data_IF_294092812280
#
_entry.id   IF_294092812280
#
_cell.length_a   1.000
_cell.length_b   1.000
_cell.length_c   1.000
_cell.angle_alpha   90.00
_cell.angle_beta   90.00
_cell.angle_gamma   90.00
#
_symmetry.space_group_name_H-M   'P 1'
#
loop_
_entity.id
_entity.type
_entity.pdbx_description
1 polymer ?
#
# COMPACT_ATOMS: atom_id res chain seq x y z
N UNK A 1 3.08 7.76 -36.57
CA UNK A 1 1.61 7.43 -35.71
C UNK A 1 1.50 7.85 -34.07
N UNK A 2 3.12 8.11 -33.71
CA UNK A 2 3.23 8.70 -31.99
C UNK A 2 3.66 9.80 -32.08
N UNK A 3 3.42 11.05 -32.43
CA UNK A 3 4.11 12.45 -32.95
C UNK A 3 4.22 13.29 -31.25
N UNK A 4 3.09 12.39 -30.22
CA UNK A 4 2.05 13.58 -29.32
C UNK A 4 3.20 12.64 -27.62
N UNK A 5 4.18 12.08 -27.41
CA UNK A 5 4.61 11.27 -26.31
C UNK A 5 4.35 12.07 -25.17
N UNK A 6 4.52 13.20 -24.75
CA UNK A 6 4.05 13.72 -23.80
C UNK A 6 2.81 13.81 -22.98
N UNK A 7 2.04 13.75 -23.79
CA UNK A 7 0.32 13.56 -23.18
C UNK A 7 0.06 11.78 -22.93
N UNK A 8 1.18 10.91 -23.73
CA UNK A 8 1.19 9.73 -23.48
C UNK A 8 1.66 9.18 -22.15
N UNK A 9 2.86 10.07 -21.40
CA UNK A 9 3.32 9.44 -20.40
C UNK A 9 2.65 9.54 -19.16
N UNK A 10 1.60 10.97 -19.11
CA UNK A 10 0.60 10.68 -18.10
C UNK A 10 -0.43 9.75 -17.79
N UNK A 11 -0.67 9.69 -19.07
CA UNK A 11 -2.23 8.32 -18.84
C UNK A 11 -1.32 7.10 -18.61
N UNK A 12 -0.23 6.85 -19.29
CA UNK A 12 0.56 5.40 -18.55
C UNK A 12 0.77 5.29 -17.31
N UNK A 13 0.86 6.74 -16.40
CA UNK A 13 0.69 6.55 -15.13
C UNK A 13 -0.52 6.12 -14.52
N UNK A 14 -1.37 6.23 -14.96
CA UNK A 14 -2.86 5.77 -14.56
C UNK A 14 -3.98 4.74 -14.22
N UNK A 15 -3.15 3.31 -14.95
CA UNK A 15 -3.95 2.55 -14.85
C UNK A 15 -3.05 1.04 -14.73
N UNK A 16 -1.61 0.58 -14.14
CA UNK A 16 -1.67 -0.63 -13.80
C UNK A 16 -2.63 -0.88 -12.63
N UNK A 17 -3.59 -1.34 -13.29
CA UNK A 17 -4.71 -1.96 -12.31
C UNK A 17 -4.36 -3.61 -12.35
N UNK A 18 -3.54 -3.80 -11.46
CA UNK A 18 -3.12 -5.24 -10.82
C UNK A 18 -4.55 -5.93 -10.95
N UNK A 19 -4.54 -6.20 -11.93
CA UNK A 19 -5.64 -7.75 -11.89
C UNK A 19 -4.84 -8.74 -11.55
N UNK A 20 -5.39 -9.37 -10.43
CA UNK A 20 -4.76 -10.69 -10.38
C UNK A 20 -4.83 -11.53 -11.08
N UNK A 21 -3.38 -12.17 -11.73
CA UNK A 21 -3.40 -13.08 -13.20
C UNK A 21 -4.62 -14.38 -12.33
N UNK A 22 -5.95 -14.24 -13.45
CA UNK A 22 -6.26 -15.63 -13.27
C UNK A 22 -5.11 -16.67 -13.91
N UNK A 23 -5.07 -18.10 -12.85
CA UNK A 23 -3.56 -18.99 -13.17
C UNK A 23 -3.68 -19.74 -14.13
N UNK A 24 -4.28 -19.09 -15.41
CA UNK A 24 -4.40 -19.79 -16.54
C UNK A 24 -3.42 -18.81 -17.70
N UNK A 25 -3.27 -17.40 -17.53
CA UNK A 25 -2.67 -16.69 -18.22
C UNK A 25 -1.27 -16.43 -18.81
N UNK A 26 -0.58 -16.97 -19.87
CA UNK A 26 0.67 -16.91 -20.20
C UNK A 26 0.86 -15.43 -20.32
N UNK A 27 1.65 -14.93 -19.04
CA UNK A 27 1.76 -13.55 -18.98
C UNK A 27 2.14 -12.99 -17.59
N UNK A 28 3.11 -12.26 -17.02
CA UNK A 28 3.34 -11.54 -15.98
C UNK A 28 2.98 -10.46 -15.50
N UNK A 29 2.22 -9.63 -16.63
CA UNK A 29 1.70 -8.92 -16.43
C UNK A 29 1.17 -8.35 -17.73
N UNK A 30 -0.48 -7.72 -16.82
CA UNK A 30 -1.34 -7.69 -18.18
C UNK A 30 -2.12 -6.03 -18.08
N UNK A 31 -1.85 -5.72 -19.21
CA UNK A 31 -2.32 -4.18 -19.42
C UNK A 31 -3.36 -4.78 -20.25
N UNK A 32 -4.14 -3.67 -19.40
CA UNK A 32 -6.18 -3.30 -19.82
C UNK A 32 -6.26 -2.35 -21.32
N UNK A 33 -6.12 -2.29 -21.70
CA UNK A 33 -6.12 -1.10 -23.31
C UNK A 33 -7.45 -0.39 -23.08
N UNK A 34 -9.14 -1.38 -22.87
CA UNK A 34 -10.10 -0.70 -22.95
C UNK A 34 -10.31 0.95 -21.94
N UNK A 35 -9.55 1.22 -21.58
CA UNK A 35 -9.49 2.82 -21.31
C UNK A 35 -9.33 3.52 -21.76
N UNK A 36 -8.39 2.94 -22.88
CA UNK A 36 -7.24 3.77 -23.92
C UNK A 36 -8.74 3.84 -25.12
N UNK A 37 -9.55 3.86 -25.53
CA UNK A 37 -10.17 3.35 -26.78
C UNK A 37 -10.84 4.42 -26.67
N UNK A 38 -11.43 4.95 -25.91
CA UNK A 38 -12.04 6.27 -25.67
C UNK A 38 -11.19 7.55 -26.00
N UNK A 39 -9.64 7.80 -26.38
CA UNK A 39 -8.73 8.33 -26.48
C UNK A 39 -8.31 7.66 -28.39
N UNK A 40 -8.25 6.60 -28.05
CA UNK A 40 -7.89 6.08 -29.79
C UNK A 40 -8.80 4.89 -30.03
N UNK A 41 -8.96 5.72 -31.30
CA UNK A 41 -10.46 5.29 -31.67
C UNK A 41 -9.68 4.07 -32.80
N UNK A 42 -9.54 2.90 -32.09
CA UNK A 42 -8.92 1.41 -32.60
C UNK A 42 -10.08 0.61 -32.20
N UNK A 43 -10.02 -1.46 -32.68
CA UNK A 43 -10.25 -2.25 -32.12
C UNK A 43 -9.25 -2.71 -30.82
N UNK A 44 -10.22 -3.00 -30.20
CA UNK A 44 -9.29 -3.16 -28.88
C UNK A 44 -8.03 -4.50 -28.75
N UNK A 45 -8.26 -5.18 -29.72
CA UNK A 45 -7.50 -6.68 -29.95
C UNK A 45 -6.16 -5.55 -30.87
N UNK A 46 -6.41 -4.92 -31.59
CA UNK A 46 -5.56 -3.74 -32.40
C UNK A 46 -4.41 -3.07 -31.80
N UNK A 47 -5.36 -2.50 -30.77
CA UNK A 47 -4.35 -1.60 -29.71
C UNK A 47 -3.67 -2.47 -29.25
N UNK A 48 -3.56 -3.19 -27.98
CA UNK A 48 -3.45 -4.37 -27.71
C UNK A 48 -2.29 -4.85 -28.44
N UNK A 49 -2.26 -5.15 -29.79
CA UNK A 49 -1.00 -6.01 -30.82
C UNK A 49 -0.01 -5.13 -30.97
N UNK A 50 -0.29 -3.72 -31.38
CA UNK A 50 0.45 -2.42 -31.78
C UNK A 50 1.06 -2.21 -30.53
N UNK A 51 0.74 -2.19 -29.35
CA UNK A 51 1.08 -2.00 -27.88
C UNK A 51 2.50 -3.03 -27.59
N UNK A 52 2.13 -4.73 -27.61
CA UNK A 52 2.80 -5.31 -27.68
C UNK A 52 3.49 -5.48 -28.25
N UNK A 53 4.08 -5.35 -29.57
CA UNK A 53 4.98 -5.27 -30.60
C UNK A 53 5.99 -4.13 -30.09
N UNK A 54 5.36 -2.90 -29.95
CA UNK A 54 5.96 -1.83 -29.60
C UNK A 54 6.97 -2.00 -28.25
N UNK A 55 6.02 -2.44 -27.19
CA UNK A 55 7.37 -2.70 -26.33
C UNK A 55 8.18 -3.97 -26.14
N UNK A 56 7.61 -4.80 -26.85
CA UNK A 56 8.51 -6.27 -27.48
C UNK A 56 10.09 -5.47 -27.67
N UNK A 57 9.71 -4.38 -29.11
CA UNK A 57 10.80 -4.07 -29.84
C UNK A 57 11.56 -2.83 -29.33
N UNK A 58 11.12 -2.27 -27.98
CA UNK A 58 12.01 -1.67 -26.91
C UNK A 58 12.26 -1.47 -25.78
N UNK A 59 11.53 -2.24 -25.05
CA UNK A 59 12.08 -2.81 -23.94
C UNK A 59 12.70 -4.20 -23.92
N UNK A 60 14.03 -4.51 -23.51
CA UNK A 60 14.89 -5.57 -23.97
C UNK A 60 14.10 -6.24 -22.79
N UNK A 61 14.00 -5.87 -21.24
CA UNK A 61 12.96 -7.18 -20.61
C UNK A 61 12.16 -7.87 -21.29
N UNK A 62 11.53 -7.50 -21.85
CA UNK A 62 10.10 -7.83 -22.56
C UNK A 62 10.17 -9.15 -23.47
N UNK A 63 10.36 -10.33 -22.74
CA UNK A 63 10.49 -11.87 -23.96
C UNK A 63 9.05 -12.02 -24.58
N UNK A 64 8.60 -11.95 -24.70
CA UNK A 64 7.28 -12.03 -25.26
C UNK A 64 5.40 -11.22 -25.17
N UNK A 65 4.44 -11.35 -25.54
CA UNK A 65 3.46 -10.96 -25.47
C UNK A 65 2.04 -11.97 -26.16
N UNK A 66 1.39 -11.83 -25.74
CA UNK A 66 0.12 -12.15 -25.90
C UNK A 66 -1.18 -11.07 -25.80
N UNK A 67 -1.39 -11.24 -26.73
CA UNK A 67 -3.15 -10.69 -27.01
C UNK A 67 -4.35 -11.34 -26.39
N UNK A 68 -4.91 -11.10 -25.39
CA UNK A 68 -6.49 -12.20 -25.65
C UNK A 68 -7.49 -11.20 -25.32
N UNK A 69 -8.22 -10.73 -26.55
CA UNK A 69 -10.03 -9.92 -26.56
C UNK A 69 -9.30 -8.63 -25.91
N UNK A 70 -8.34 -7.86 -25.94
CA UNK A 70 -8.11 -6.96 -25.84
C UNK A 70 -7.34 -6.72 -24.38
N UNK A 71 -6.94 -7.71 -23.80
CA UNK A 71 -5.83 -7.72 -22.57
C UNK A 71 -4.65 -8.22 -23.27
N UNK A 72 -3.30 -7.16 -22.66
CA UNK A 72 -2.23 -7.53 -23.37
C UNK A 72 -1.34 -7.92 -22.84
N UNK A 73 -1.19 -9.11 -22.39
CA UNK A 73 -0.32 -10.02 -21.56
C UNK A 73 1.03 -10.18 -21.59
N UNK A 74 1.98 -9.57 -20.92
CA UNK A 74 3.85 -9.31 -20.90
C UNK A 74 4.27 -10.25 -20.18
N UNK A 75 4.89 -11.19 -20.69
CA UNK A 75 5.91 -11.81 -20.98
C UNK A 75 7.15 -11.26 -20.38
N UNK A 76 7.86 -11.05 -19.24
CA UNK A 76 9.17 -10.67 -18.28
C UNK A 76 10.39 -11.92 -18.75
N UNK A 77 11.48 -11.39 -18.97
CA UNK A 77 12.52 -12.20 -19.25
C UNK A 77 12.93 -12.56 -17.92
N UNK A 78 13.07 -13.64 -17.43
CA UNK A 78 13.88 -14.48 -16.54
C UNK A 78 15.14 -14.15 -16.02
N UNK A 79 16.16 -13.54 -16.82
CA UNK A 79 17.15 -12.50 -16.71
C UNK A 79 17.03 -11.65 -15.81
N UNK A 80 15.86 -10.79 -16.53
CA UNK A 80 16.08 -9.66 -15.47
C UNK A 80 15.69 -9.72 -13.78
N UNK A 81 14.63 -11.39 -13.07
CA UNK A 81 14.42 -11.37 -12.30
C UNK A 81 15.29 -11.71 -11.45
N UNK A 82 16.67 -12.42 -12.33
CA UNK A 82 17.53 -12.85 -11.70
C UNK A 82 18.41 -11.74 -11.12
N UNK A 83 18.56 -10.95 -12.22
CA UNK A 83 19.15 -9.45 -12.31
C UNK A 83 19.01 -8.68 -11.17
N UNK A 84 17.62 -8.46 -11.11
CA UNK A 84 16.41 -7.38 -10.22
C UNK A 84 17.16 -8.35 -8.19
N UNK A 85 16.89 -9.53 -8.36
CA UNK A 85 17.11 -9.88 -7.01
C UNK A 85 18.69 -10.32 -6.47
N UNK A 86 19.80 -10.51 -7.81
CA UNK A 86 20.92 -10.76 -7.26
C UNK A 86 21.71 -9.20 -6.98
N UNK A 87 20.23 -7.99 -7.31
CA UNK A 87 20.27 -6.30 -7.17
C UNK A 87 20.69 -6.15 -6.18
N UNK A 88 19.82 -6.71 -5.34
CA UNK A 88 19.81 -6.53 -3.58
C UNK A 88 20.76 -6.92 -2.96
N UNK A 89 21.09 -5.28 -2.72
CA UNK A 89 23.03 -5.62 -1.96
C UNK A 89 22.71 -5.59 -0.48
N UNK A 90 21.33 -5.07 -0.17
CA UNK A 90 21.18 -5.00 1.70
C UNK A 90 20.18 -5.26 1.84
N UNK A 91 19.58 -6.88 1.87
CA UNK A 91 18.04 -7.35 2.36
C UNK A 91 17.46 -6.98 3.84
N UNK A 92 18.25 -6.34 4.65
CA UNK A 92 17.69 -5.40 5.42
C UNK A 92 17.05 -4.00 5.20
N UNK A 93 17.01 -3.45 4.25
CA UNK A 93 16.90 -2.21 3.98
C UNK A 93 16.07 -2.29 2.33
N UNK A 94 16.04 -3.21 1.93
CA UNK A 94 15.29 -3.71 0.71
C UNK A 94 13.44 -3.37 0.93
N UNK A 95 13.38 -2.58 -0.14
CA UNK A 95 12.18 -2.22 0.19
C UNK A 95 11.42 -1.01 1.26
N UNK A 96 12.64 -0.09 1.86
CA UNK A 96 12.35 0.45 3.01
C UNK A 96 13.13 2.14 2.29
N UNK A 97 12.37 2.78 2.54
CA UNK A 97 12.63 4.21 1.85
C UNK A 97 13.33 5.26 3.43
N UNK A 98 14.12 5.70 3.51
CA UNK A 98 15.04 6.11 4.51
C UNK A 98 13.65 7.61 4.66
N UNK A 99 13.73 7.93 5.93
CA UNK A 99 12.38 9.18 6.59
C UNK A 99 13.94 10.34 6.45
N UNK A 100 13.47 11.63 5.84
CA UNK A 100 14.15 12.64 5.99
C UNK A 100 13.44 13.68 6.27
N UNK A 101 13.97 14.81 6.38
CA UNK A 101 13.33 16.11 6.90
C UNK A 101 12.48 16.70 5.90
N UNK A 102 12.28 16.34 4.78
CA UNK A 102 11.58 16.22 3.47
C UNK A 102 10.58 15.75 3.91
N UNK A 103 10.63 14.24 4.35
CA UNK A 103 9.14 13.69 4.42
C UNK A 103 8.20 14.07 4.83
N UNK A 104 7.03 13.44 4.29
CA UNK A 104 5.39 14.02 5.10
C UNK A 104 5.20 13.48 6.25
N UNK A 105 4.89 13.99 6.97
CA UNK A 105 4.28 13.69 8.70
C UNK A 105 2.98 13.40 8.39
N UNK A 106 3.05 12.31 9.08
CA UNK A 106 1.90 11.28 9.09
C UNK A 106 1.29 11.05 10.72
N UNK A 107 0.22 11.74 11.07
CA UNK A 107 -0.10 11.46 12.57
C UNK A 107 -1.02 9.91 12.78
N UNK A 108 -0.77 8.81 13.23
CA UNK A 108 -1.35 7.73 13.30
C UNK A 108 -1.66 7.52 14.88
N UNK A 109 -3.47 7.47 14.89
CA UNK A 109 -3.68 7.21 16.25
C UNK A 109 -4.22 6.11 16.18
N UNK A 110 -4.28 4.91 17.55
CA UNK A 110 -4.38 3.88 17.70
C UNK A 110 -4.39 3.44 19.06
N UNK A 111 -4.76 2.31 19.48
CA UNK A 111 -5.50 1.92 20.93
C UNK A 111 -6.32 2.70 21.27
N UNK A 112 -6.28 3.81 22.04
CA UNK A 112 -7.14 4.88 22.61
C UNK A 112 -8.00 4.24 23.75
N UNK A 113 -7.43 3.43 24.58
CA UNK A 113 -8.51 2.56 25.38
C UNK A 113 -8.90 3.00 26.73
N UNK A 114 -10.09 3.20 26.74
CA UNK A 114 -10.26 4.08 27.91
C UNK A 114 -9.66 3.68 29.54
N UNK A 115 -9.08 4.43 30.45
CA UNK A 115 -8.56 4.60 31.85
C UNK A 115 -8.97 3.59 32.61
N UNK A 116 -10.24 3.47 32.78
CA UNK A 116 -11.31 2.97 34.05
C UNK A 116 -11.93 1.20 33.70
N UNK A 117 -11.11 0.93 32.17
CA UNK A 117 -11.09 -0.19 32.07
C UNK A 117 -9.66 -1.17 31.97
N UNK A 118 -9.51 -2.26 32.65
CA UNK A 118 -8.38 -3.15 31.98
C UNK A 118 -8.27 -3.61 30.10
N UNK A 119 -6.93 -3.81 30.03
CA UNK A 119 -7.50 -3.96 28.22
C UNK A 119 -7.06 -5.47 28.31
N UNK A 120 -8.51 -5.85 27.05
CA UNK A 120 -8.44 -7.20 26.88
C UNK A 120 -8.25 -7.31 25.43
N UNK A 121 -8.08 -8.96 25.28
CA UNK A 121 -8.24 -8.78 23.45
C UNK A 121 -8.89 -8.43 22.60
N UNK A 122 -9.71 -8.06 23.22
CA UNK A 122 -10.74 -7.06 21.49
C UNK A 122 -9.85 -5.69 21.18
N UNK A 123 -8.92 -5.07 22.43
CA UNK A 123 -8.24 -3.96 21.92
C UNK A 123 -7.11 -4.45 21.16
N UNK A 124 -6.50 -5.81 21.49
CA UNK A 124 -5.28 -6.23 20.48
C UNK A 124 -5.39 -5.77 18.75
N UNK A 125 -6.70 -6.18 18.40
CA UNK A 125 -6.75 -5.84 17.01
C UNK A 125 -6.32 -4.67 16.47
N UNK A 126 -6.60 -3.84 17.49
CA UNK A 126 -6.76 -2.25 17.21
C UNK A 126 -5.11 -2.11 17.25
N UNK A 127 -4.25 -2.80 18.65
CA UNK A 127 -2.65 -2.02 18.62
C UNK A 127 -2.10 -2.93 17.43
N UNK A 128 -2.31 -3.47 17.27
CA UNK A 128 -2.11 -4.80 15.88
C UNK A 128 -2.01 -4.05 14.58
N UNK A 129 -3.17 -3.23 14.10
CA UNK A 129 -3.57 -2.94 13.34
C UNK A 129 -2.80 -1.31 12.88
N UNK A 130 -2.79 -0.66 14.26
CA UNK A 130 -1.88 0.68 14.46
C UNK A 130 -0.62 0.82 14.51
N UNK A 131 -0.35 -0.25 14.71
CA UNK A 131 1.29 -0.46 14.73
C UNK A 131 1.82 -1.12 13.69
N UNK A 132 1.29 -2.45 13.12
CA UNK A 132 1.33 -2.34 11.26
C UNK A 132 1.65 -1.39 10.44
N UNK A 133 0.37 -0.35 10.49
CA UNK A 133 0.03 0.50 9.59
C UNK A 133 1.64 1.81 9.53
N UNK A 134 1.78 1.49 11.30
CA UNK A 134 2.70 2.66 11.75
C UNK A 134 4.14 2.21 10.82
N UNK A 135 4.35 0.95 10.80
CA UNK A 135 5.68 0.57 10.41
C UNK A 135 5.78 0.66 9.13
N UNK A 136 4.76 -0.20 8.32
CA UNK A 136 4.59 0.58 6.77
C UNK A 136 5.06 1.78 6.43
N UNK A 137 3.69 2.56 6.91
CA UNK A 137 4.24 3.85 6.56
C UNK A 137 5.74 4.62 6.83
N UNK A 138 5.86 4.01 8.12
CA UNK A 138 7.30 4.18 8.45
C UNK A 138 8.22 3.68 6.96
N UNK A 139 7.99 2.62 6.99
CA UNK A 139 9.28 2.06 5.83
C UNK A 139 8.77 2.29 4.61
N UNK A 140 7.66 3.42 4.03
CA UNK A 140 7.27 4.17 3.04
C UNK A 140 8.28 5.33 2.96
N UNK A 141 8.95 5.86 4.06
CA UNK A 141 9.46 6.84 4.22
C UNK A 141 8.89 7.99 4.21
N UNK A 142 7.63 8.00 5.40
CA UNK A 142 6.71 8.92 6.05
C UNK A 142 7.73 8.77 7.51
N UNK A 143 8.01 10.08 8.06
CA UNK A 143 7.59 10.76 9.58
C UNK A 143 6.58 10.43 10.39
N UNK A 144 6.18 9.40 10.51
CA UNK A 144 5.12 9.02 11.54
C UNK A 144 5.39 9.48 13.21
N UNK A 145 3.76 10.18 13.63
CA UNK A 145 4.10 9.91 15.15
C UNK A 145 2.76 9.03 15.08
N UNK A 146 3.27 8.31 16.25
CA UNK A 146 1.94 7.79 17.11
C UNK A 146 1.23 8.49 18.15
N UNK A 147 0.16 8.20 18.18
CA UNK A 147 -0.69 9.03 19.02
C UNK A 147 -1.79 8.24 19.97
N UNK A 148 -2.08 8.12 20.68
CA UNK A 148 -3.02 8.32 21.95
C UNK A 148 -3.92 8.96 22.23
N UNK A 149 -5.34 8.70 22.12
CA UNK A 149 -6.45 10.01 22.54
C UNK A 149 -6.95 9.55 23.90
N UNK A 150 -6.81 10.08 25.28
CA UNK A 150 -7.36 9.17 26.13
C UNK A 150 -8.26 9.72 26.53
N UNK A 151 -9.04 9.47 26.64
CA UNK A 151 -10.76 10.03 27.19
C UNK A 151 -10.47 9.94 29.18
N UNK A 152 -10.12 11.03 29.65
CA UNK A 152 -9.95 11.27 31.10
C UNK A 152 -10.77 11.79 31.95
N UNK A 153 -11.76 12.41 30.91
CA UNK A 153 -13.29 13.38 31.33
C UNK A 153 -14.28 12.99 31.22
N UNK A 154 -14.49 11.98 31.12
CA UNK A 154 -15.83 11.11 30.83
C UNK A 154 -16.95 11.12 31.87
N UNK A 155 -17.98 10.53 32.01
CA UNK A 155 -18.98 10.16 33.15
C UNK A 155 -18.49 8.69 33.62
N UNK A 156 -17.68 7.97 32.94
CA UNK A 156 -17.29 6.62 33.35
C UNK A 156 -15.93 6.78 34.59
N UNK A 157 -15.27 7.71 34.00
CA UNK A 157 -14.04 8.72 35.26
C UNK A 157 -14.66 8.97 36.15
N UNK A 158 -15.71 9.76 36.22
CA UNK A 158 -16.01 10.36 37.50
C UNK A 158 -17.01 9.59 38.52
N UNK A 159 -17.73 8.48 37.70
CA UNK A 159 -18.24 7.19 38.69
C UNK A 159 -17.42 6.47 38.91
N UNK A 160 -15.83 6.55 38.42
CA UNK A 160 -15.24 5.59 39.16
C UNK A 160 -14.06 5.72 40.39
N UNK A 161 -13.96 7.52 39.85
CA UNK A 161 -13.64 8.45 41.48
C UNK A 161 -14.54 8.35 42.75
N UNK A 162 -16.14 8.60 42.32
CA UNK A 162 -16.90 8.05 43.51
C UNK A 162 -16.63 6.75 43.91
N UNK A 163 -16.68 5.96 43.32
CA UNK A 163 -16.41 4.41 43.54
C UNK A 163 -15.15 4.08 44.67
N UNK A 164 -14.36 4.65 44.39
CA UNK A 164 -12.96 4.99 45.07
C UNK A 164 -13.15 5.92 45.97
N UNK A 165 -13.44 6.64 46.24
CA UNK A 165 -13.70 7.54 47.80
C UNK A 165 -15.33 6.81 48.54
N UNK A 166 -15.75 5.97 47.95
CA UNK A 166 -16.77 5.28 48.59
C UNK A 166 -15.90 4.03 49.15
N UNK A 167 -15.71 3.22 48.53
CA UNK A 167 -15.22 1.83 48.48
C UNK A 167 -14.00 1.17 48.71
N UNK A 168 -12.80 2.21 48.04
CA UNK A 168 -11.65 2.23 48.66
C UNK A 168 -11.05 2.18 49.77
N UNK A 169 -11.16 2.30 50.66
CA UNK A 169 -10.08 2.08 51.80
C UNK A 169 -9.97 2.90 52.33
N UNK A 170 -9.80 4.09 52.51
CA UNK A 170 -8.69 5.42 51.81
C UNK A 170 -7.65 4.70 51.15
N UNK A 171 -7.51 3.77 50.59
CA UNK A 171 -6.17 3.86 49.77
C UNK A 171 -5.95 4.50 48.33
N UNK A 172 -4.94 5.27 48.44
CA UNK A 172 -4.40 5.63 46.99
C UNK A 172 -4.44 5.28 45.65
N UNK A 173 -5.00 5.89 44.54
CA UNK A 173 -4.76 5.23 43.29
C UNK A 173 -3.43 4.21 43.22
N UNK A 174 -2.74 3.21 43.00
CA UNK A 174 -1.94 3.25 42.74
C UNK A 174 -1.20 3.49 41.44
N UNK A 175 -0.56 4.60 41.22
CA UNK A 175 -0.24 5.02 39.77
C UNK A 175 0.20 4.02 39.08
N UNK A 176 -0.35 3.39 37.60
CA UNK A 176 0.45 3.28 36.66
C UNK A 176 1.08 4.33 35.51
#
# INVERSE_FOLDING_TARGET
>A
MFKNLQQTTTVFKLTLLRYSLQKRSRGDVTVVVFPLLRFIKSNPTDLATALGEYLQSQIDEIKAYHVIQGFLNLMIDDVYYLRFLSDIKSPESFGIKPVTEKSKKILVEFSSPNTNKPLHLGHIRNNLLGASVSALLTAAGNQVHKTQIINDRGIHICKSMIAWQKFGNDESPIYW
#
